data_IF_951404059171
#
_entry.id   IF_951404059171
#
_cell.length_a   1.000
_cell.length_b   1.000
_cell.length_c   1.000
_cell.angle_alpha   90.00
_cell.angle_beta   90.00
_cell.angle_gamma   90.00
#
_symmetry.space_group_name_H-M   'P 1'
#
loop_
_entity.id
_entity.type
_entity.pdbx_description
1 polymer ?
#
# COMPACT_ATOMS: atom_id res chain seq x y z
N UNK A 1 4.08 4.82 6.72
CA UNK A 1 4.32 3.36 7.29
C UNK A 1 3.80 2.72 6.38
N UNK A 2 4.27 1.16 6.03
CA UNK A 2 3.51 -0.18 5.51
C UNK A 2 3.90 -1.29 6.46
N UNK A 3 2.73 -1.32 7.27
CA UNK A 3 2.72 -2.63 8.02
C UNK A 3 1.91 -3.71 7.69
N UNK A 4 1.07 -4.59 7.90
CA UNK A 4 0.22 -5.17 7.49
C UNK A 4 0.04 -5.11 6.45
N UNK A 5 -0.48 -3.69 6.21
CA UNK A 5 -1.10 -3.17 4.61
C UNK A 5 -2.62 -2.74 4.66
N UNK A 6 -3.26 -3.14 5.88
CA UNK A 6 -4.70 -2.67 5.58
C UNK A 6 -5.35 -1.54 5.32
N UNK A 7 -4.69 -0.64 5.99
CA UNK A 7 -4.79 1.15 5.61
C UNK A 7 -4.67 1.93 4.32
N UNK A 8 -3.44 0.85 3.93
CA UNK A 8 -3.49 1.02 2.41
C UNK A 8 -4.39 0.48 1.70
N UNK A 9 -4.97 -0.71 1.61
CA UNK A 9 -6.25 -0.88 0.99
C UNK A 9 -7.42 -0.95 1.09
N UNK A 10 -7.65 0.05 2.16
CA UNK A 10 -8.57 0.00 2.64
C UNK A 10 -8.82 1.95 1.46
N UNK A 11 -7.61 2.48 1.65
CA UNK A 11 -7.92 3.53 1.03
C UNK A 11 -7.99 3.76 -0.48
N UNK A 12 -7.12 2.77 -1.28
CA UNK A 12 -7.43 2.19 -2.42
C UNK A 12 -8.91 2.26 -2.86
N UNK A 13 -9.30 0.72 -2.30
CA UNK A 13 -11.01 0.45 -2.20
C UNK A 13 -11.64 1.65 -2.09
N UNK A 14 -11.43 2.30 -1.29
CA UNK A 14 -12.34 4.07 -1.42
C UNK A 14 -12.11 5.11 -2.80
N UNK A 15 -10.82 5.05 -3.20
CA UNK A 15 -10.56 5.43 -3.96
C UNK A 15 -10.90 5.14 -5.44
N UNK A 16 -10.70 4.04 -5.65
CA UNK A 16 -11.54 2.90 -6.51
C UNK A 16 -12.84 3.06 -6.68
N UNK A 17 -13.85 3.10 -5.46
CA UNK A 17 -15.26 3.63 -5.54
C UNK A 17 -15.82 4.88 -6.00
N UNK A 18 -14.95 5.77 -5.56
CA UNK A 18 -15.07 6.95 -6.10
C UNK A 18 -15.00 7.93 -7.42
N UNK A 19 -14.34 5.96 -8.02
CA UNK A 19 -13.90 6.05 -9.50
C UNK A 19 -12.73 6.67 -10.42
N UNK A 20 -11.38 6.99 -8.79
CA UNK A 20 -10.50 7.13 -9.29
C UNK A 20 -9.86 6.23 -9.59
N UNK A 21 -8.52 6.39 -10.11
CA UNK A 21 -7.62 5.19 -10.48
C UNK A 21 -6.38 5.03 -9.69
N UNK A 22 -6.07 4.04 -8.54
CA UNK A 22 -4.48 4.31 -7.57
C UNK A 22 -3.52 3.72 -8.71
N UNK A 23 -2.46 4.63 -9.62
CA UNK A 23 -1.25 4.93 -9.98
C UNK A 23 -0.25 3.97 -8.71
N UNK A 24 -0.32 4.35 -7.64
CA UNK A 24 0.58 3.71 -6.68
C UNK A 24 0.57 4.10 -5.33
N UNK A 25 1.21 3.59 -4.22
CA UNK A 25 1.39 3.81 -3.32
C UNK A 25 2.75 4.55 -2.93
N UNK A 26 2.87 5.46 -2.38
CA UNK A 26 4.43 5.58 -1.36
C UNK A 26 4.38 6.11 -0.14
N UNK A 27 5.24 5.19 0.45
CA UNK A 27 5.73 5.12 2.24
C UNK A 27 7.12 5.77 2.46
N UNK A 28 7.06 6.26 3.67
CA UNK A 28 8.98 6.40 4.31
C UNK A 28 8.98 5.31 4.54
N UNK A 29 8.71 4.10 5.34
CA UNK A 29 9.09 2.56 6.17
C UNK A 29 8.15 1.95 5.96
N UNK A 30 8.56 0.68 5.73
CA UNK A 30 8.29 -0.42 5.66
C UNK A 30 8.62 -1.50 6.52
N UNK A 31 7.48 -2.36 6.85
CA UNK A 31 8.04 -3.12 7.76
C UNK A 31 8.00 -4.96 7.26
N UNK A 32 9.34 -5.60 6.48
CA UNK A 32 8.85 -6.51 5.53
C UNK A 32 8.50 -7.90 6.08
N UNK A 33 8.68 -8.03 7.31
CA UNK A 33 7.71 -8.90 8.23
C UNK A 33 6.65 -9.43 8.19
N UNK A 34 6.34 -7.90 8.10
CA UNK A 34 4.87 -8.26 8.44
C UNK A 34 4.13 -8.45 6.80
N UNK A 35 4.28 -8.62 5.17
CA UNK A 35 3.97 -8.79 4.74
C UNK A 35 2.88 -7.63 3.88
N UNK A 36 3.03 -6.48 4.18
CA UNK A 36 2.04 -5.39 3.76
C UNK A 36 1.65 -5.75 2.16
N UNK A 37 3.07 -5.71 1.34
CA UNK A 37 2.58 -5.65 0.26
C UNK A 37 1.65 -6.79 -0.96
N UNK A 38 1.79 -7.90 -0.11
CA UNK A 38 0.62 -9.29 -0.29
C UNK A 38 -0.90 -8.59 -0.51
N UNK A 39 -1.19 -7.59 0.52
CA UNK A 39 -2.50 -7.40 0.35
C UNK A 39 -2.55 -6.18 -0.70
N UNK A 40 -1.87 -5.54 -1.60
CA UNK A 40 -1.43 -4.43 -2.28
C UNK A 40 -1.13 -5.20 -3.33
N UNK A 41 -1.46 -6.74 -4.19
CA UNK A 41 -0.91 -7.44 -4.85
C UNK A 41 -1.43 -6.50 -6.24
N UNK A 42 -0.45 -6.25 -7.01
CA UNK A 42 -0.79 -5.63 -8.76
C UNK A 42 -0.80 -4.19 -8.54
N UNK A 43 -0.82 -3.33 -7.72
CA UNK A 43 -0.32 -2.10 -6.97
C UNK A 43 1.43 -1.65 -7.42
N UNK A 44 1.62 -0.61 -7.76
CA UNK A 44 2.90 -0.09 -7.68
C UNK A 44 2.84 -0.08 -5.61
N UNK A 45 4.22 -0.30 -5.40
CA UNK A 45 4.34 0.03 -3.79
C UNK A 45 5.83 0.31 -4.10
N UNK A 46 6.38 1.98 -3.02
CA UNK A 46 7.57 2.85 -2.90
C UNK A 46 7.58 2.86 -1.66
N UNK A 47 8.55 2.41 -1.55
CA UNK A 47 8.94 2.30 0.34
C UNK A 47 10.91 3.36 0.31
N UNK A 48 11.29 4.16 1.15
CA UNK A 48 12.21 4.83 0.85
C UNK A 48 13.22 4.15 2.14
N UNK A 49 12.82 3.45 2.85
CA UNK A 49 13.10 2.52 3.82
C UNK A 49 12.47 1.55 4.02
N UNK A 50 13.43 0.32 4.08
CA UNK A 50 12.62 -1.12 4.62
C UNK A 50 13.53 -2.40 5.64
N UNK A 51 12.42 -2.31 6.98
CA UNK A 51 12.61 -2.85 7.97
C UNK A 51 12.68 -4.79 7.62
#
# INVERSE_FOLDING_TARGET
VLATGGTAEATCKLVEALGGTVVGIAVLLELEALRGRERLQGRRVESLLRL
#
